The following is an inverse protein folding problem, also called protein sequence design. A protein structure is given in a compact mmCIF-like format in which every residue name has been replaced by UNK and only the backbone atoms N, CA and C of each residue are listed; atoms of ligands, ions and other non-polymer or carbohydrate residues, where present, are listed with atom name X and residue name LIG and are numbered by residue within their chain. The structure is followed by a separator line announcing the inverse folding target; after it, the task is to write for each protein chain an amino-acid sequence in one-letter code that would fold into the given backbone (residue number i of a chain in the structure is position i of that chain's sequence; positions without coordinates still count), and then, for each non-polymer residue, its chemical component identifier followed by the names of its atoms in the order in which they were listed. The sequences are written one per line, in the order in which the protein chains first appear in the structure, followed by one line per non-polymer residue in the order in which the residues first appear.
data_IF_752538690617
#
_entry.id   IF_752538690617
#
_cell.length_a   1.000
_cell.length_b   1.000
_cell.length_c   1.000
_cell.angle_alpha   90.00
_cell.angle_beta   90.00
_cell.angle_gamma   90.00
#
_symmetry.space_group_name_H-M   'P 1'
#
loop_
_entity.id
_entity.type
_entity.pdbx_description
1 polymer ?
#
# COMPACT_ATOMS: atom_id res chain seq x y z
N UNK A 1 -7.79 -13.43 7.69
CA UNK A 1 -7.04 -12.62 6.70
C UNK A 1 -7.31 -11.32 7.42
N UNK A 2 -5.68 -10.44 7.11
CA UNK A 2 -5.36 -8.94 7.90
C UNK A 2 -5.94 -8.18 6.90
N UNK A 3 -6.79 -7.72 6.91
CA UNK A 3 -7.35 -6.37 5.97
C UNK A 3 -6.54 -5.20 5.39
N UNK A 4 -6.02 -5.01 4.28
CA UNK A 4 -4.65 -4.06 4.00
C UNK A 4 -5.15 -3.11 3.30
N UNK A 5 -5.36 -1.72 3.33
CA UNK A 5 -5.28 -0.60 2.86
C UNK A 5 -4.03 -0.16 2.32
N UNK A 6 -4.04 1.16 0.81
CA UNK A 6 -3.29 1.19 -0.11
C UNK A 6 -3.65 2.26 -0.15
N UNK A 7 -2.45 3.40 0.44
CA UNK A 7 -2.18 5.25 0.21
C UNK A 7 -1.71 5.26 -1.03
N UNK A 8 -2.18 5.44 -2.26
CA UNK A 8 -1.05 5.75 -3.26
C UNK A 8 -1.18 4.72 -4.27
N UNK A 9 -1.63 4.24 -5.29
CA UNK A 9 -1.90 3.31 -6.43
C UNK A 9 -0.79 3.44 -7.64
N UNK A 10 0.46 4.00 -7.12
CA UNK A 10 1.35 4.21 -8.31
C UNK A 10 2.16 2.75 -8.40
N UNK A 11 3.26 3.05 -9.11
CA UNK A 11 3.97 2.08 -9.22
C UNK A 11 4.38 0.81 -7.85
N UNK A 12 4.31 1.22 -6.75
CA UNK A 12 4.73 0.72 -5.72
C UNK A 12 3.84 -0.29 -5.34
N UNK A 13 2.16 0.23 -5.00
CA UNK A 13 1.12 0.49 -4.60
C UNK A 13 0.69 -0.86 -5.51
N UNK A 14 0.79 -0.62 -7.05
CA UNK A 14 0.34 -1.86 -7.93
C UNK A 14 0.74 -3.04 -7.81
N UNK A 15 2.35 -3.18 -7.07
CA UNK A 15 3.25 -4.18 -7.23
C UNK A 15 2.99 -5.13 -6.13
N UNK A 16 2.44 -4.45 -4.68
CA UNK A 16 2.04 -5.13 -3.69
C UNK A 16 0.74 -5.60 -3.87
N UNK A 17 -0.36 -5.58 -4.42
CA UNK A 17 -1.72 -5.61 -5.06
C UNK A 17 -1.05 -6.56 -5.64
N UNK A 18 -0.75 -7.04 -6.55
CA UNK A 18 0.02 -7.92 -7.67
C UNK A 18 0.61 -9.16 -7.09
N UNK A 19 1.47 -8.85 -5.88
CA UNK A 19 2.52 -9.74 -5.25
C UNK A 19 1.74 -10.24 -4.10
N UNK A 20 0.43 -9.47 -3.36
CA UNK A 20 -0.54 -10.48 -2.53
C UNK A 20 -1.36 -11.57 -2.63
N UNK A 21 -1.96 -10.86 -4.46
CA UNK A 21 -2.57 -11.93 -5.04
C UNK A 21 -1.63 -13.04 -5.78
N UNK A 22 -0.74 -13.05 -6.25
CA UNK A 22 0.62 -14.04 -6.52
C UNK A 22 0.62 -15.18 -5.25
N UNK A 23 1.00 -14.66 -3.86
CA UNK A 23 1.52 -15.38 -3.24
C UNK A 23 0.85 -15.83 -2.09
N UNK A 24 -1.03 -16.03 -2.52
CA UNK A 24 -1.95 -16.79 -1.42
C UNK A 24 -1.74 -16.52 -0.28
N UNK A 25 -1.26 -15.06 0.11
CA UNK A 25 -1.01 -14.68 0.95
C UNK A 25 -2.01 -14.47 2.58
N UNK A 26 -2.00 -14.33 3.67
CA UNK A 26 -2.98 -14.61 4.26
C UNK A 26 -3.60 -12.68 4.73
N UNK A 27 -3.04 -12.14 4.23
CA UNK A 27 -3.07 -10.71 3.85
C UNK A 27 -4.61 -10.45 2.89
N UNK A 28 -5.40 -9.51 2.63
CA UNK A 28 -6.37 -9.19 1.67
C UNK A 28 -6.41 -7.32 1.21
N UNK A 29 -6.16 -7.25 0.21
CA UNK A 29 -6.47 -5.93 0.08
C UNK A 29 -7.91 -5.13 -0.14
N UNK A 30 -8.38 -4.67 1.00
CA UNK A 30 -10.02 -3.82 0.65
C UNK A 30 -10.38 -2.64 0.21
N UNK A 31 -9.33 -2.03 0.17
CA UNK A 31 -9.38 -0.24 -0.19
C UNK A 31 -7.89 -0.06 -0.82
N UNK A 32 -8.22 0.98 -1.68
CA UNK A 32 -7.38 2.12 -2.29
C UNK A 32 -7.41 3.48 -2.13
N UNK A 33 -6.92 4.18 -1.70
CA UNK A 33 -6.99 5.46 -1.98
C UNK A 33 -5.95 6.11 -2.84
N UNK A 34 -6.27 6.94 -4.36
CA UNK A 34 -5.34 7.51 -5.56
C UNK A 34 -6.99 8.62 -5.50
N UNK A 35 -6.12 9.53 -6.22
CA UNK A 35 -6.59 10.83 -6.81
C UNK A 35 -6.87 10.41 -7.71
N UNK A 36 -6.67 9.53 -8.60
CA UNK A 36 -6.94 8.89 -9.88
C UNK A 36 -8.28 7.99 -10.02
N UNK A 37 -8.88 8.41 -11.20
CA UNK A 37 -10.20 7.39 -11.24
C UNK A 37 -9.85 5.98 -10.92
N UNK A 38 -11.11 5.25 -10.77
CA UNK A 38 -10.63 4.17 -10.70
C UNK A 38 -10.88 2.74 -12.37
N UNK A 39 -11.03 3.98 -13.04
CA UNK A 39 -11.01 3.39 -14.90
C UNK A 39 -9.43 3.46 -15.09
N UNK A 40 -9.02 4.49 -14.97
CA UNK A 40 -7.51 4.36 -15.29
C UNK A 40 -6.56 4.07 -14.19
N UNK A 41 -6.87 3.51 -12.93
CA UNK A 41 -6.37 2.73 -12.27
C UNK A 41 -6.15 1.32 -12.69
N UNK A 42 -7.27 0.93 -12.84
CA UNK A 42 -7.57 -0.47 -13.23
C UNK A 42 -6.64 -0.46 -14.92
N UNK A 43 -6.53 0.34 -15.55
CA UNK A 43 -5.93 0.20 -16.93
C UNK A 43 -4.51 0.20 -16.47
N UNK A 44 -4.23 0.92 -15.48
CA UNK A 44 -2.60 0.89 -15.07
C UNK A 44 -2.11 -0.31 -14.48
N UNK A 45 -2.92 -0.98 -13.81
CA UNK A 45 -3.12 -2.64 -13.15
C UNK A 45 -3.05 -3.59 -13.88
N UNK A 46 -3.61 -3.63 -14.86
CA UNK A 46 -3.67 -4.70 -16.27
C UNK A 46 -2.49 -4.56 -17.14
N UNK A 47 -2.31 -3.21 -17.65
CA UNK A 47 -1.33 -3.24 -17.89
C UNK A 47 0.41 -2.25 -17.82
N UNK A 48 1.24 -3.57 -17.47
CA UNK A 48 2.21 -2.74 -17.02
C UNK A 48 3.73 -3.31 -17.96
N UNK A 49 4.69 -1.95 -18.33
CA UNK A 49 5.70 -2.01 -19.11
C UNK A 49 6.92 -3.06 -18.89
N UNK A 50 7.22 -2.79 -17.60
CA UNK A 50 7.82 -4.07 -16.86
C UNK A 50 7.75 -4.66 -16.19
N UNK A 51 6.26 -5.45 -15.39
CA UNK A 51 5.79 -6.80 -15.20
C UNK A 51 5.20 -7.09 -16.06
N UNK A 52 4.82 -6.87 -17.37
CA UNK A 52 3.76 -7.48 -17.85
C UNK A 52 2.51 -7.33 -17.80
N UNK A 53 1.74 -7.82 -18.69
CA UNK A 53 -0.03 -7.77 -18.43
C UNK A 53 -0.44 -8.31 -17.03
N UNK A 54 -1.22 -7.72 -15.94
CA UNK A 54 -1.99 -8.72 -15.17
C UNK A 54 -2.51 -9.75 -15.86
N UNK A 55 -1.94 -11.35 -15.10
CA UNK A 55 -2.77 -12.51 -15.03
C UNK A 55 -3.49 -12.49 -14.38
N UNK A 56 -4.70 -12.33 -14.92
CA UNK A 56 -6.44 -11.91 -14.06
C UNK A 56 -7.19 -11.75 -14.80
N UNK A 57 -8.38 -11.21 -14.07
CA UNK A 57 -9.35 -10.22 -14.72
C UNK A 57 -9.11 -8.70 -13.96
N UNK A 58 -9.02 -7.96 -14.45
CA UNK A 58 -9.32 -6.76 -14.12
C UNK A 58 -10.51 -5.62 -14.22
N UNK A 59 -11.43 -5.37 -13.81
CA UNK A 59 -12.20 -4.29 -14.03
C UNK A 59 -12.90 -3.36 -13.09
N UNK A 60 -13.76 -2.56 -13.19
CA UNK A 60 -13.87 -1.28 -12.27
C UNK A 60 -15.38 -0.85 -12.51
N UNK A 61 -16.11 -0.18 -11.21
CA UNK A 61 -16.97 0.59 -11.14
C UNK A 61 -16.70 1.82 -11.03
N UNK A 62 -17.27 2.59 -10.72
CA UNK A 62 -17.62 4.11 -10.26
C UNK A 62 -16.58 4.50 -8.49
N UNK A 63 -16.57 3.45 -8.26
CA UNK A 63 -16.27 3.74 -6.89
C UNK A 63 -14.95 2.26 -6.16
N UNK A 64 -14.44 1.81 -7.42
CA UNK A 64 -14.37 0.28 -6.84
C UNK A 64 -13.37 -0.27 -8.23
N UNK A 65 -12.53 -0.86 -7.63
CA UNK A 65 -12.08 -1.76 -8.78
C UNK A 65 -12.14 -3.33 -8.81
N UNK A 66 -12.19 -3.99 -9.54
CA UNK A 66 -13.10 -5.44 -8.90
C UNK A 66 -11.43 -6.57 -9.76
N UNK A 67 -10.94 -6.87 -9.28
CA UNK A 67 -10.01 -8.24 -9.48
C UNK A 67 -9.71 -9.22 -8.69
N UNK A 68 -9.84 -9.96 -10.12
CA UNK A 68 -10.34 -11.53 -10.14
C UNK A 68 -11.76 -11.98 -9.10
N UNK A 69 -12.91 -10.57 -9.80
CA UNK A 69 -13.75 -11.00 -9.06
C UNK A 69 -14.69 -10.84 -7.62
N UNK A 70 -13.17 -10.21 -6.93
CA UNK A 70 -13.11 -9.28 -5.55
C UNK A 70 -13.20 -7.72 -5.66
N UNK A 71 -14.02 -7.23 -5.24
CA UNK A 71 -14.53 -5.70 -5.12
C UNK A 71 -13.81 -5.17 -3.80
N UNK A 72 -12.79 -3.69 -4.61
CA UNK A 72 -11.74 -3.28 -3.72
C UNK A 72 -12.11 -2.10 -3.55
N UNK A 73 -12.45 -1.23 -2.60
CA UNK A 73 -13.08 0.05 -2.55
C UNK A 73 -11.86 1.32 -3.10
N UNK A 74 -12.60 1.89 -3.63
CA UNK A 74 -11.60 3.45 -4.18
C UNK A 74 -11.66 4.40 -3.81
N UNK A 75 -11.03 5.02 -2.74
CA UNK A 75 -11.15 6.58 -2.53
C UNK A 75 -10.37 7.53 -3.37
N UNK A 76 -10.94 8.98 -3.22
CA UNK A 76 -9.75 9.96 -4.27
C UNK A 76 -9.76 11.13 -3.33
N UNK A 77 -9.49 10.80 -1.89
CA UNK A 77 -9.60 11.42 -0.68
C UNK A 77 -7.81 12.12 -0.66
N UNK A 78 -7.81 13.71 -0.49
CA UNK A 78 -6.14 14.17 -0.47
C UNK A 78 -5.61 14.07 1.06
N UNK A 79 -6.20 14.04 2.02
CA UNK A 79 -6.19 14.31 3.66
C UNK A 79 -6.32 12.60 3.88
N UNK A 80 -5.01 12.21 4.75
CA UNK A 80 -5.38 10.79 5.05
C UNK A 80 -6.21 10.67 6.43
N UNK A 81 -6.67 11.50 6.92
CA UNK A 81 -7.14 11.53 7.78
C UNK A 81 -9.19 11.15 7.34
N UNK A 82 -9.27 11.86 6.54
CA UNK A 82 -10.72 11.41 5.66
C UNK A 82 -10.99 10.22 5.29
N UNK A 83 -10.08 9.79 5.04
CA UNK A 83 -10.01 8.07 4.08
C UNK A 83 -10.61 7.06 5.02
N UNK A 84 -11.87 6.38 5.03
CA UNK A 84 -12.80 5.70 6.30
C UNK A 84 -12.14 4.11 5.84
N UNK A 85 -11.13 4.34 6.62
CA UNK A 85 -10.20 2.78 6.83
C UNK A 85 -10.87 2.08 7.80
N UNK A 86 -11.09 2.90 8.88
CA UNK A 86 -11.99 1.97 9.78
C UNK A 86 -13.27 1.64 9.19
N UNK A 87 -13.61 1.97 8.59
CA UNK A 87 -15.20 1.61 8.14
C UNK A 87 -15.26 0.45 7.15
N UNK A 88 -13.98 0.63 6.30
CA UNK A 88 -13.26 -0.83 6.06
C UNK A 88 -13.02 -1.66 6.43
N UNK A 89 -12.52 -1.57 7.93
CA UNK A 89 -11.92 -2.63 8.39
C UNK A 89 -10.50 -3.17 8.14
N UNK A 90 -9.73 -1.95 7.83
CA UNK A 90 -8.66 -1.50 7.38
C UNK A 90 -7.80 -2.07 8.89
N UNK A 91 -6.80 -2.94 8.21
CA UNK A 91 -5.70 -3.03 9.63
C UNK A 91 -4.13 -2.41 9.44
N UNK A 92 -4.42 -2.48 8.55
CA UNK A 92 -2.50 -1.95 8.07
C UNK A 92 -2.46 -0.87 6.77
N UNK A 93 -2.35 0.13 6.75
CA UNK A 93 -2.27 1.12 5.65
C UNK A 93 -0.75 0.76 4.79
N UNK A 94 -0.88 0.64 4.15
CA UNK A 94 0.48 0.55 3.09
C UNK A 94 0.55 2.03 2.67
N UNK A 95 1.66 2.91 3.11
CA UNK A 95 2.05 4.03 2.38
C UNK A 95 2.87 4.46 1.29
N UNK A 96 2.27 4.60 0.02
CA UNK A 96 2.93 4.32 -0.74
C UNK A 96 2.84 5.82 -2.08
N UNK A 97 2.42 7.02 -1.41
CA UNK A 97 1.96 8.21 -2.32
C UNK A 97 3.57 9.23 -1.88
N UNK A 98 4.79 8.64 -1.18
CA UNK A 98 5.93 9.17 -0.67
C UNK A 98 5.61 10.67 0.01
N UNK A 99 4.31 10.97 0.28
CA UNK A 99 4.30 12.61 1.19
C UNK A 99 4.05 11.98 2.54
N UNK A 100 3.58 11.16 3.13
CA UNK A 100 3.58 10.54 4.62
C UNK A 100 4.73 9.96 4.92
N UNK A 101 5.67 10.19 5.05
CA UNK A 101 7.17 9.99 5.69
C UNK A 101 7.87 10.63 6.66
N UNK A 102 6.93 10.85 7.84
CA UNK A 102 7.22 11.64 8.85
C UNK A 102 5.96 11.15 10.13
N UNK A 103 6.12 10.56 11.29
CA UNK A 103 5.57 9.74 11.90
C UNK A 103 4.12 10.52 12.44
N UNK A 104 4.68 12.02 12.22
CA UNK A 104 3.30 13.24 13.04
C UNK A 104 2.64 13.20 11.17
N UNK A 105 2.97 13.11 9.76
CA UNK A 105 2.11 12.77 9.39
C UNK A 105 1.19 11.44 8.75
N UNK A 106 2.10 10.34 9.16
CA UNK A 106 1.69 8.86 9.04
C UNK A 106 0.62 8.62 10.09
N UNK A 107 0.49 9.05 10.98
CA UNK A 107 -0.45 9.15 12.49
C UNK A 107 -1.90 9.71 11.76
N UNK A 108 -2.00 10.31 10.48
CA UNK A 108 -3.18 11.02 10.20
C UNK A 108 -4.19 9.43 9.74
N UNK A 109 -3.42 8.37 9.14
CA UNK A 109 -3.88 7.01 8.83
C UNK A 109 -4.28 6.36 10.15
N UNK A 110 -3.71 6.29 11.77
CA UNK A 110 -3.91 5.59 12.67
C UNK A 110 -5.11 6.62 13.20
N UNK A 111 -5.50 8.08 12.98
CA UNK A 111 -6.35 8.46 13.17
C UNK A 111 -8.05 8.51 12.42
N UNK A 112 -7.86 8.14 11.25
CA UNK A 112 -8.67 7.46 9.87
C UNK A 112 -9.48 5.76 10.77
N UNK A 113 -8.62 5.66 11.44
CA UNK A 113 -8.82 4.40 12.25
C UNK A 113 -7.74 2.98 11.44
N UNK A 114 -6.68 2.73 11.05
CA UNK A 114 -5.68 2.14 11.00
C UNK A 114 -5.18 1.49 12.36
N UNK A 115 -4.48 0.53 12.37
CA UNK A 115 -3.85 -0.05 13.54
C UNK A 115 -2.74 0.50 13.53
N UNK A 116 -2.22 0.46 12.04
CA UNK A 116 -0.62 0.37 11.83
C UNK A 116 -0.36 0.50 10.30
N UNK A 117 1.00 1.77 10.14
CA UNK A 117 1.07 2.24 8.89
C UNK A 117 2.11 1.68 8.49
N UNK A 118 2.55 1.03 7.63
CA UNK A 118 3.70 0.92 6.44
C UNK A 118 3.90 1.34 5.74
N UNK A 119 5.09 2.35 6.06
CA UNK A 119 5.74 3.48 5.06
C UNK A 119 6.78 2.68 3.49
N UNK A 120 6.86 2.84 2.75
CA UNK A 120 7.31 2.17 1.05
C UNK A 120 8.65 3.34 0.72
N UNK A 121 8.89 4.27 1.51
CA UNK A 121 9.53 5.47 1.38
C UNK A 121 10.35 5.51 2.18
N UNK A 122 11.68 6.02 2.04
CA UNK A 122 12.68 6.98 3.13
C UNK A 122 11.80 7.94 3.99
N UNK A 123 11.64 7.73 5.17
CA UNK A 123 11.18 8.71 6.22
C UNK A 123 12.07 9.37 7.74
N UNK A 124 13.21 9.69 7.54
CA UNK A 124 13.91 10.09 8.32
C UNK A 124 14.68 9.11 9.54
N UNK A 125 14.56 8.99 10.79
CA UNK A 125 15.23 8.71 11.65
C UNK A 125 13.91 7.60 12.31
N UNK A 126 12.71 6.57 11.01
CA UNK A 126 12.07 6.19 11.76
C UNK A 126 12.43 4.63 11.73
N UNK A 127 12.09 4.02 12.49
CA UNK A 127 12.09 2.35 12.27
C UNK A 127 12.09 1.76 11.62
N UNK A 128 13.10 1.80 10.78
CA UNK A 128 13.15 1.00 9.29
C UNK A 128 13.51 -0.56 9.39
N UNK A 129 12.65 -1.23 8.46
CA UNK A 129 12.89 -2.63 8.65
C UNK A 129 13.49 -3.15 7.69
N UNK A 130 13.98 -4.13 7.38
CA UNK A 130 14.77 -4.82 5.97
C UNK A 130 14.29 -6.30 6.02
N UNK A 131 13.53 -6.78 5.64
CA UNK A 131 12.72 -8.41 5.32
C UNK A 131 14.09 -9.25 5.15
N UNK A 132 13.95 -10.34 6.18
CA UNK A 132 15.19 -10.43 6.52
C UNK A 132 16.97 -10.05 6.67
N UNK A 133 16.30 -9.23 7.09
CA UNK A 133 17.86 -8.46 8.20
C UNK A 133 17.93 -8.64 9.02
N UNK A 134 16.63 -7.72 9.43
CA UNK A 134 15.51 -6.99 10.95
C UNK A 134 14.55 -7.16 11.34
N UNK A 135 13.47 -7.87 10.15
CA UNK A 135 12.55 -7.73 10.61
C UNK A 135 11.66 -8.42 11.51
N UNK A 136 12.66 -9.32 12.67
CA UNK A 136 12.24 -9.84 14.06
C UNK A 136 12.69 -8.76 15.07
N UNK A 137 13.10 -7.48 14.78
CA UNK A 137 13.13 -6.22 15.54
C UNK A 137 11.55 -5.83 15.88
N UNK A 138 10.80 -6.09 14.78
CA UNK A 138 9.43 -5.87 15.13
C UNK A 138 8.54 -5.95 16.07
N UNK A 139 8.19 -5.15 17.11
CA UNK A 139 7.44 -5.12 17.64
C UNK A 139 5.83 -4.96 17.73
N UNK A 140 4.71 -5.42 18.61
CA UNK A 140 3.41 -4.79 18.36
C UNK A 140 3.22 -3.35 19.00
N UNK A 141 4.12 -3.15 19.47
CA UNK A 141 4.27 -1.55 20.20
C UNK A 141 4.77 -0.51 18.26
N UNK A 142 5.34 -1.27 17.36
CA UNK A 142 5.82 -0.19 16.39
C UNK A 142 4.39 -0.26 15.33
N UNK A 143 3.71 1.05 15.42
CA UNK A 143 2.94 1.56 14.60
C UNK A 143 3.08 1.63 13.34
N UNK A 144 4.08 2.68 13.18
CA UNK A 144 4.40 3.00 11.96
C UNK A 144 6.06 2.96 11.55
N UNK A 145 6.25 1.48 10.76
CA UNK A 145 7.54 1.07 10.57
C UNK A 145 7.53 1.46 9.23
N UNK A 146 8.86 1.36 8.63
CA UNK A 146 9.32 2.06 7.54
C UNK A 146 9.96 0.86 6.91
N UNK A 147 9.82 0.22 5.59
CA UNK A 147 10.37 -0.72 4.98
C UNK A 147 10.63 -0.30 3.25
N UNK A 148 11.68 0.41 3.31
CA UNK A 148 12.21 0.70 2.16
C UNK A 148 13.63 0.51 1.33
N UNK A 149 14.32 -0.07 2.20
CA UNK A 149 15.71 0.27 2.35
C UNK A 149 16.30 -1.03 1.18
N UNK A 150 15.20 -2.32 0.82
CA UNK A 150 15.41 -2.79 -0.33
C UNK A 150 15.23 -2.48 -1.75
N UNK A 151 14.89 -1.65 -1.97
CA UNK A 151 14.79 -0.76 -2.96
C UNK A 151 15.83 0.00 -3.37
N UNK A 152 16.61 0.78 -2.53
CA UNK A 152 18.30 1.07 -2.45
C UNK A 152 19.34 0.76 -2.50
N UNK A 153 19.53 -0.66 -2.09
CA UNK A 153 20.46 -1.24 -2.39
C UNK A 153 21.37 -1.66 -3.64
N UNK A 154 20.61 -1.90 -4.85
CA UNK A 154 20.73 -2.06 -5.74
C UNK A 154 21.79 -0.85 -6.22
N UNK A 155 21.04 0.41 -5.93
CA UNK A 155 21.54 1.83 -6.66
C UNK A 155 22.80 2.33 -6.05
N UNK A 156 22.83 1.45 -4.22
CA UNK A 156 24.27 2.04 -3.94
C UNK A 156 25.24 1.01 -4.35
N UNK A 157 25.18 -0.33 -4.72
CA UNK A 157 26.36 -0.44 -5.87
C UNK A 157 26.68 -0.31 -7.01
N UNK A 158 26.15 0.58 -7.56
CA UNK A 158 26.41 1.21 -8.44
C UNK A 158 27.05 2.40 -9.11
N UNK A 159 27.44 2.72 -8.26
CA UNK A 159 28.45 4.10 -7.73
C UNK A 159 29.67 4.11 -7.64
#
# INVERSE_FOLDING_TARGET
MKQIGINGFGRIGRLVLRRVLETNSEVEIVAINDLTSPKVLAYLLKYDSSYRNFDGTVDYTDDSLVVNGKKIAVYAEKDAKNIPWGKDGVEIVIECTGFYTSEEKASAHLEAGAKKVLISAPAGDMKTIVFNVNCNTITPEDKIPVSYTHLTLPTILLV
#
